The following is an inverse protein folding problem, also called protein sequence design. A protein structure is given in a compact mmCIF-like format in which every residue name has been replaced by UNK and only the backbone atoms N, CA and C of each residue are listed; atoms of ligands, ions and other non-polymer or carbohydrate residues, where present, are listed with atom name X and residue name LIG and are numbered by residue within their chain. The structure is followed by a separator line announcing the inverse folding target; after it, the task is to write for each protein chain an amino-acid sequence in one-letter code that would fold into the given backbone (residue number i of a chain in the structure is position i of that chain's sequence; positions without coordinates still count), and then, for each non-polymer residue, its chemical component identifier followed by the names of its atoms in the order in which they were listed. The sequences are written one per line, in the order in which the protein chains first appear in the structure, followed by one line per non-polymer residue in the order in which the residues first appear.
data_IF_873274386451
#
_entry.id   IF_873274386451
#
_cell.length_a   1.000
_cell.length_b   1.000
_cell.length_c   1.000
_cell.angle_alpha   90.00
_cell.angle_beta   90.00
_cell.angle_gamma   90.00
#
_symmetry.space_group_name_H-M   'P 1'
#
loop_
_entity.id
_entity.type
_entity.pdbx_description
1 polymer ?
#
# COMPACT_ATOMS: atom_id res chain seq x y z
N UNK A 1 9.88 5.41 -0.23
CA UNK A 1 9.72 4.95 1.20
C UNK A 1 8.26 4.51 1.11
N UNK A 2 7.70 3.40 0.44
CA UNK A 2 6.49 3.35 -0.22
C UNK A 2 5.57 2.49 0.71
N UNK A 3 4.49 2.85 0.68
CA UNK A 3 3.09 1.92 0.92
C UNK A 3 2.29 1.60 -0.06
N UNK A 4 1.59 0.01 -0.53
CA UNK A 4 0.86 0.30 -1.54
C UNK A 4 -0.37 -0.24 -0.64
N UNK A 5 -1.27 0.51 -0.68
CA UNK A 5 -2.58 0.21 -0.34
C UNK A 5 -3.42 -0.65 -1.32
N UNK A 6 -3.48 -1.78 -0.70
CA UNK A 6 -4.50 -2.78 -1.67
C UNK A 6 -6.05 -2.37 -1.21
N UNK A 7 -6.60 -1.58 -2.16
CA UNK A 7 -8.52 -1.23 -1.59
C UNK A 7 -9.44 -2.64 -2.54
N UNK A 8 -10.05 -2.95 -1.60
CA UNK A 8 -11.23 -3.65 -2.57
C UNK A 8 -12.61 -3.01 -2.26
N UNK A 9 -13.06 -2.90 -2.96
CA UNK A 9 -14.70 -2.33 -2.81
C UNK A 9 -15.33 -2.42 -4.18
N UNK A 10 -17.10 -2.72 -3.89
CA UNK A 10 -17.86 -3.14 -4.86
C UNK A 10 -18.45 -2.08 -5.69
N UNK A 11 -18.86 -2.24 -7.27
CA UNK A 11 -19.32 -1.19 -8.20
C UNK A 11 -20.05 -1.64 -9.52
N UNK A 12 -20.89 -1.17 -9.96
CA UNK A 12 -21.97 -1.85 -11.22
C UNK A 12 -21.18 -1.60 -12.71
N UNK A 13 -21.93 -1.79 -13.59
CA UNK A 13 -21.42 -2.00 -14.85
C UNK A 13 -21.98 -1.26 -15.98
N UNK A 14 -21.05 -1.21 -17.10
CA UNK A 14 -21.75 -0.65 -18.68
C UNK A 14 -20.38 -1.63 -19.34
N UNK A 15 -20.99 -2.43 -20.28
CA UNK A 15 -20.27 -2.98 -21.20
C UNK A 15 -19.38 -2.43 -22.47
N UNK A 16 -18.73 -3.04 -22.70
CA UNK A 16 -18.02 -3.93 -24.25
C UNK A 16 -16.85 -4.80 -24.05
N UNK A 17 -17.11 -5.68 -25.10
CA UNK A 17 -16.40 -6.84 -25.32
C UNK A 17 -14.81 -6.45 -25.85
N UNK A 18 -13.95 -7.58 -25.08
CA UNK A 18 -13.39 -8.35 -26.31
C UNK A 18 -12.02 -9.25 -25.50
N UNK A 19 -12.31 -10.63 -26.00
CA UNK A 19 -11.91 -11.92 -25.46
C UNK A 19 -10.83 -11.54 -25.87
N UNK A 20 -9.22 -12.13 -25.58
CA UNK A 20 -8.38 -13.05 -26.58
C UNK A 20 -7.89 -14.24 -24.75
N UNK A 21 -7.32 -15.28 -25.59
CA UNK A 21 -7.10 -16.49 -24.86
C UNK A 21 -5.13 -16.31 -25.10
N UNK A 22 -4.00 -16.99 -24.44
CA UNK A 22 -2.87 -18.40 -24.22
C UNK A 22 -1.80 -17.93 -23.55
N UNK A 23 -1.61 -19.13 -22.48
CA UNK A 23 -0.47 -19.53 -22.65
C UNK A 23 0.85 -19.36 -21.73
N UNK A 24 1.60 -19.75 -21.10
CA UNK A 24 2.27 -19.88 -20.04
C UNK A 24 3.67 -20.22 -20.54
N UNK A 25 4.60 -20.10 -20.92
CA UNK A 25 6.03 -20.64 -20.80
C UNK A 25 7.32 -19.76 -21.10
N UNK A 26 7.59 -19.42 -19.63
CA UNK A 26 9.19 -18.37 -19.45
C UNK A 26 9.10 -18.34 -17.66
N UNK A 27 9.79 -20.13 -17.08
CA UNK A 27 9.65 -19.82 -15.83
C UNK A 27 11.05 -20.22 -15.60
N UNK A 28 12.37 -19.87 -16.46
CA UNK A 28 14.32 -20.19 -16.14
C UNK A 28 14.40 -19.50 -15.05
N UNK A 29 14.95 -18.32 -16.04
CA UNK A 29 15.96 -16.93 -15.71
C UNK A 29 15.42 -16.07 -14.76
N UNK A 30 14.44 -16.10 -14.60
CA UNK A 30 13.84 -14.91 -13.59
C UNK A 30 13.46 -15.85 -12.13
N UNK A 31 13.60 -16.69 -11.77
CA UNK A 31 13.80 -17.33 -10.32
C UNK A 31 15.24 -17.27 -9.69
N UNK A 32 15.89 -17.51 -9.87
CA UNK A 32 17.85 -17.11 -9.64
C UNK A 32 18.33 -16.15 -9.42
N UNK A 33 17.22 -14.80 -10.20
CA UNK A 33 16.95 -13.34 -9.77
C UNK A 33 16.52 -13.33 -8.40
N UNK A 34 15.37 -13.68 -8.33
CA UNK A 34 14.70 -13.99 -7.28
C UNK A 34 15.34 -14.52 -6.19
N UNK A 35 16.01 -15.92 -5.88
CA UNK A 35 16.46 -16.19 -5.41
C UNK A 35 17.30 -15.25 -4.23
N UNK A 36 18.56 -15.02 -5.33
CA UNK A 36 19.54 -13.98 -4.59
C UNK A 36 19.00 -13.07 -4.08
N UNK A 37 18.02 -12.27 -5.02
CA UNK A 37 17.07 -10.80 -4.11
C UNK A 37 16.89 -11.20 -2.96
N UNK A 38 16.14 -12.52 -2.68
CA UNK A 38 15.47 -12.80 -1.28
C UNK A 38 16.76 -13.39 -0.44
N UNK A 39 17.56 -14.19 -0.95
CA UNK A 39 18.91 -14.10 -0.59
C UNK A 39 19.59 -13.41 0.47
N UNK A 40 19.65 -12.06 -0.05
CA UNK A 40 20.22 -10.51 0.85
C UNK A 40 19.26 -10.58 2.09
N UNK A 41 19.68 -10.46 2.76
CA UNK A 41 19.51 -9.87 4.48
C UNK A 41 18.62 -9.09 4.68
N UNK A 42 18.23 -8.14 3.31
CA UNK A 42 16.83 -7.61 3.28
C UNK A 42 16.26 -7.07 4.29
N UNK A 43 15.53 -8.40 5.38
CA UNK A 43 15.18 -7.80 6.60
C UNK A 43 15.76 -7.40 7.67
N UNK A 44 16.85 -7.58 7.53
CA UNK A 44 18.12 -6.96 8.91
C UNK A 44 18.29 -5.44 8.46
N UNK A 45 18.87 -5.57 6.84
CA UNK A 45 19.35 -4.42 6.15
C UNK A 45 17.67 -3.23 6.02
N UNK A 46 16.88 -3.30 6.34
CA UNK A 46 15.72 -3.10 6.09
C UNK A 46 15.01 -2.12 7.96
N UNK A 47 15.62 -3.38 8.87
CA UNK A 47 15.84 -2.95 10.33
C UNK A 47 17.03 -2.11 11.00
N UNK A 48 18.12 -2.29 10.24
CA UNK A 48 19.57 -1.39 10.18
C UNK A 48 18.57 -0.06 9.56
N UNK A 49 18.14 0.06 8.56
CA UNK A 49 17.46 1.55 7.90
C UNK A 49 16.27 2.08 8.88
N UNK A 50 16.00 1.07 9.13
CA UNK A 50 14.86 1.48 10.20
C UNK A 50 15.16 2.34 11.55
N UNK A 51 15.91 1.40 12.05
CA UNK A 51 16.92 2.16 13.47
C UNK A 51 17.65 3.19 12.70
N UNK A 52 18.14 3.62 11.89
CA UNK A 52 18.87 4.97 11.56
C UNK A 52 17.80 5.93 11.50
N UNK A 53 16.92 5.24 10.60
CA UNK A 53 15.63 6.13 10.85
C UNK A 53 15.46 7.19 11.64
N UNK A 54 15.60 6.06 12.61
CA UNK A 54 14.84 7.00 14.23
C UNK A 54 15.97 7.42 15.16
N UNK A 55 17.10 7.55 14.64
CA UNK A 55 18.92 8.23 15.43
C UNK A 55 18.10 9.82 15.16
N UNK A 56 18.38 10.27 16.25
CA UNK A 56 18.55 11.52 16.74
C UNK A 56 19.21 12.50 15.41
N UNK A 57 18.43 13.99 15.02
CA UNK A 57 19.29 14.38 14.33
C UNK A 57 20.03 15.48 14.74
N UNK A 58 21.10 16.02 14.62
CA UNK A 58 21.27 17.54 15.41
C UNK A 58 21.04 18.37 14.83
N UNK A 59 20.19 19.51 15.81
CA UNK A 59 19.42 20.56 15.22
C UNK A 59 20.16 21.04 13.76
N UNK A 60 21.27 21.53 14.23
CA UNK A 60 21.89 22.46 13.27
C UNK A 60 22.26 21.68 11.65
N UNK A 61 21.50 20.20 11.57
CA UNK A 61 21.99 19.33 10.25
C UNK A 61 21.02 18.85 9.65
N UNK A 62 19.22 19.16 10.50
CA UNK A 62 18.04 18.49 10.25
C UNK A 62 17.49 19.47 8.74
N UNK A 63 17.84 20.57 8.52
CA UNK A 63 16.78 21.53 7.23
C UNK A 63 18.17 21.12 6.31
N UNK A 64 19.42 20.88 6.63
CA UNK A 64 20.38 20.17 4.95
C UNK A 64 19.83 18.50 4.62
N UNK A 65 19.44 18.12 5.80
CA UNK A 65 19.30 16.29 5.79
C UNK A 65 17.76 16.17 4.75
N UNK A 66 17.02 17.58 5.27
CA UNK A 66 15.19 17.97 4.72
C UNK A 66 15.52 17.77 4.04
N UNK A 67 15.84 19.58 3.96
CA UNK A 67 16.14 19.69 2.20
C UNK A 67 16.63 19.22 1.00
N UNK A 68 17.67 18.15 1.22
CA UNK A 68 18.00 17.34 0.39
C UNK A 68 16.76 16.33 0.27
N UNK A 69 16.20 15.76 0.93
CA UNK A 69 15.20 14.68 0.91
C UNK A 69 13.88 15.24 0.28
N UNK A 70 13.50 16.84 0.41
CA UNK A 70 12.30 17.45 -0.29
C UNK A 70 12.61 17.51 -1.76
N UNK A 71 13.93 17.97 -2.21
CA UNK A 71 14.25 17.67 -3.26
C UNK A 71 14.49 16.40 -4.60
N UNK A 72 14.80 15.91 -3.75
CA UNK A 72 15.00 14.26 -3.78
C UNK A 72 13.41 13.74 -4.00
N UNK A 73 12.79 14.35 -3.23
CA UNK A 73 11.63 13.16 -3.71
C UNK A 73 9.96 14.26 -3.67
N UNK A 74 10.16 15.32 -3.96
CA UNK A 74 9.42 16.17 -3.95
C UNK A 74 8.13 16.89 -2.61
N UNK A 75 8.50 16.45 -1.74
CA UNK A 75 7.88 16.91 -0.83
C UNK A 75 7.45 17.96 -0.32
N UNK A 76 5.81 18.11 -0.42
CA UNK A 76 4.56 19.45 -0.14
C UNK A 76 5.01 19.70 0.92
N UNK A 77 5.75 20.38 1.85
CA UNK A 77 6.09 20.77 2.85
C UNK A 77 4.96 22.00 3.36
N UNK A 78 4.88 23.01 2.48
CA UNK A 78 3.81 23.89 2.79
C UNK A 78 2.23 23.52 3.28
N UNK A 79 1.64 21.90 2.88
CA UNK A 79 1.35 21.46 3.33
C UNK A 79 0.71 20.54 4.97
N UNK A 80 2.28 20.62 5.49
CA UNK A 80 2.69 19.68 6.51
C UNK A 80 2.01 20.68 7.87
N UNK A 81 1.74 20.02 8.76
CA UNK A 81 1.01 20.63 10.30
C UNK A 81 2.52 21.18 10.52
N UNK A 82 3.55 21.17 10.54
CA UNK A 82 4.82 21.84 11.25
C UNK A 82 5.31 22.21 10.09
N UNK A 83 5.87 23.04 9.61
CA UNK A 83 6.63 23.17 8.09
C UNK A 83 8.01 23.50 8.60
N UNK A 84 8.66 23.75 10.02
CA UNK A 84 9.74 24.02 10.82
C UNK A 84 10.95 22.37 10.57
N UNK A 85 11.63 22.48 9.82
CA UNK A 85 12.20 21.28 9.21
C UNK A 85 13.07 21.36 10.65
N UNK A 86 13.48 22.16 11.81
CA UNK A 86 14.38 21.72 13.07
C UNK A 86 13.42 21.03 13.78
N UNK A 87 11.96 21.17 14.04
CA UNK A 87 11.31 20.14 14.57
C UNK A 87 11.14 19.29 15.20
N UNK A 88 11.81 18.24 13.38
CA UNK A 88 11.75 17.11 13.18
C UNK A 88 12.84 16.24 13.59
N UNK A 89 12.92 15.61 14.68
CA UNK A 89 13.79 15.42 15.74
C UNK A 89 14.78 13.96 14.94
N UNK A 90 13.92 12.72 14.05
CA UNK A 90 14.53 12.22 13.42
C UNK A 90 13.84 12.26 11.72
N UNK A 91 14.55 11.28 10.89
CA UNK A 91 14.17 11.40 9.87
C UNK A 91 12.26 10.04 9.66
N UNK A 92 12.20 9.44 10.55
CA UNK A 92 11.32 8.38 11.03
C UNK A 92 9.65 9.59 11.16
N UNK A 93 10.37 10.77 11.95
CA UNK A 93 9.49 11.99 12.09
C UNK A 93 8.94 12.72 11.24
N UNK A 94 9.83 13.11 10.33
CA UNK A 94 9.79 13.97 9.21
C UNK A 94 8.90 13.09 8.05
N UNK A 95 9.26 11.40 8.00
CA UNK A 95 8.27 11.01 7.14
C UNK A 95 6.83 10.73 7.43
N UNK A 96 6.72 10.65 9.02
CA UNK A 96 5.10 10.37 9.52
C UNK A 96 4.73 11.75 9.96
N UNK A 97 5.04 12.94 9.46
CA UNK A 97 4.74 14.16 9.77
C UNK A 97 3.00 14.05 9.18
N UNK A 98 2.51 14.75 10.13
CA UNK A 98 0.88 15.40 10.34
C UNK A 98 0.93 16.12 8.91
N UNK A 99 -0.36 16.49 8.63
CA UNK A 99 -0.77 17.60 7.29
C UNK A 99 -1.89 18.28 8.38
N UNK A 100 -1.77 19.31 8.18
CA UNK A 100 -3.09 20.47 8.07
C UNK A 100 -4.31 19.91 7.97
N UNK A 101 -5.35 20.34 8.70
CA UNK A 101 -6.82 19.85 8.47
C UNK A 101 -7.34 20.42 7.27
N UNK A 102 -6.87 21.11 6.93
CA UNK A 102 -7.57 22.01 5.86
C UNK A 102 -7.25 21.66 4.41
N UNK A 103 -6.16 20.95 4.18
CA UNK A 103 -5.48 20.38 2.70
C UNK A 103 -6.19 19.38 2.91
N UNK A 104 -6.80 18.88 3.14
CA UNK A 104 -7.62 17.18 2.32
C UNK A 104 -8.88 17.15 2.94
N UNK A 105 -9.91 18.42 2.54
CA UNK A 105 -11.15 18.32 2.41
C UNK A 105 -12.13 16.73 2.04
N UNK A 106 -12.81 16.43 2.92
CA UNK A 106 -13.21 15.16 2.31
C UNK A 106 -14.83 14.96 2.03
N UNK A 107 -14.51 14.22 0.75
CA UNK A 107 -16.10 14.28 -0.61
C UNK A 107 -17.09 14.03 0.67
N UNK A 108 -18.39 14.18 0.29
CA UNK A 108 -19.70 13.49 0.72
C UNK A 108 -19.91 12.31 -0.31
N UNK A 109 -18.88 11.85 -1.07
CA UNK A 109 -18.67 10.84 -1.83
C UNK A 109 -18.74 9.59 -0.61
N UNK A 110 -19.66 8.21 -0.99
CA UNK A 110 -20.00 7.41 -0.62
C UNK A 110 -18.12 6.29 -0.33
N UNK A 111 -17.17 6.41 -1.49
CA UNK A 111 -15.48 6.03 -1.07
C UNK A 111 -15.05 7.55 -1.61
N UNK A 112 -13.87 7.31 -0.70
CA UNK A 112 -13.06 8.44 -0.72
C UNK A 112 -11.89 7.97 -0.57
N UNK A 113 -10.39 8.69 -1.60
CA UNK A 113 -9.31 8.18 -1.42
C UNK A 113 -8.87 7.93 -0.23
N UNK A 114 -8.03 6.75 0.64
CA UNK A 114 -7.72 6.66 1.95
C UNK A 114 -6.68 7.55 2.01
N UNK A 115 -5.84 7.69 1.09
CA UNK A 115 -4.17 7.74 1.44
C UNK A 115 -3.92 8.56 0.09
N UNK A 116 -2.68 9.73 0.21
CA UNK A 116 -2.11 10.25 -1.28
C UNK A 116 -1.57 9.13 -1.90
N UNK A 117 -1.49 8.73 -3.25
CA UNK A 117 -0.69 8.69 -3.70
C UNK A 117 -0.82 8.26 -5.39
N UNK A 118 -0.54 7.20 -6.07
CA UNK A 118 -0.86 7.02 -7.27
C UNK A 118 -1.45 5.58 -7.31
N UNK A 119 -2.76 5.73 -8.15
CA UNK A 119 -3.13 4.62 -8.15
C UNK A 119 -2.38 3.73 -9.46
N UNK A 120 -1.83 2.06 -8.88
CA UNK A 120 -1.17 1.65 -9.94
C UNK A 120 -1.81 0.51 -10.72
N UNK A 121 -3.02 -0.12 -10.24
CA UNK A 121 -3.95 -1.05 -9.90
C UNK A 121 -5.61 -0.75 -10.01
N UNK A 122 -6.38 -0.43 -10.62
CA UNK A 122 -7.69 -0.74 -10.41
C UNK A 122 -8.82 -2.03 -11.36
N UNK A 123 -9.31 -2.14 -10.83
CA UNK A 123 -10.32 -3.61 -11.83
C UNK A 123 -11.22 -4.35 -10.67
N UNK A 124 -12.11 -4.85 -11.69
CA UNK A 124 -13.08 -5.81 -10.91
C UNK A 124 -12.20 -7.46 -10.44
N UNK A 125 -12.47 -7.99 -9.59
CA UNK A 125 -12.21 -9.49 -9.15
C UNK A 125 -12.68 -10.41 -9.51
N UNK A 126 -11.85 -10.70 -10.68
CA UNK A 126 -13.42 -12.28 -11.64
C UNK A 126 -12.89 -13.38 -10.62
N UNK A 127 -14.00 -14.10 -10.86
CA UNK A 127 -13.88 -15.61 -9.92
C UNK A 127 -12.19 -15.96 -8.59
N UNK A 128 -12.70 -14.26 -7.83
CA UNK A 128 -11.55 -14.54 -7.12
C UNK A 128 -10.31 -14.31 -7.31
N UNK A 129 -10.03 -14.24 -8.37
CA UNK A 129 -8.84 -13.71 -9.42
C UNK A 129 -8.57 -12.32 -9.04
N UNK A 130 -7.66 -11.76 -9.42
CA UNK A 130 -6.84 -10.27 -8.98
C UNK A 130 -6.06 -10.17 -10.47
N UNK A 131 -6.21 -9.63 -11.46
CA UNK A 131 -5.43 -9.09 -12.23
C UNK A 131 -4.75 -8.04 -12.16
N UNK A 132 -3.46 -8.35 -11.71
CA UNK A 132 -2.56 -7.31 -11.52
C UNK A 132 -1.35 -6.64 -12.42
N UNK A 133 -0.58 -7.15 -13.28
CA UNK A 133 -0.18 -7.11 -14.69
C UNK A 133 0.07 -7.79 -15.32
N UNK A 134 -0.65 -7.66 -16.89
CA UNK A 134 -0.73 -8.13 -18.24
C UNK A 134 -0.26 -9.69 -17.76
N UNK A 135 -1.24 -10.82 -17.31
CA UNK A 135 -0.94 -11.52 -17.26
C UNK A 135 -0.76 -12.62 -16.04
N UNK A 136 -0.47 -11.57 -15.02
CA UNK A 136 -0.25 -12.67 -13.74
C UNK A 136 -1.26 -11.89 -12.77
N UNK A 137 -2.39 -13.29 -12.66
CA UNK A 137 -3.70 -12.97 -11.62
C UNK A 137 -3.04 -13.88 -10.39
N UNK A 138 -3.43 -13.32 -9.03
CA UNK A 138 -3.31 -13.69 -8.47
C UNK A 138 -4.54 -14.14 -7.37
N UNK A 139 -4.27 -15.36 -6.33
CA UNK A 139 -6.03 -15.43 -5.60
C UNK A 139 -6.00 -14.58 -4.59
N UNK A 140 -7.34 -13.88 -4.18
CA UNK A 140 -7.69 -13.07 -3.64
C UNK A 140 -7.64 -13.55 -2.46
N UNK A 141 -7.52 -14.85 -2.10
CA UNK A 141 -7.62 -15.56 -0.65
C UNK A 141 -6.06 -15.85 0.07
N UNK A 142 -5.50 -15.60 -1.42
CA UNK A 142 -3.51 -15.59 -0.70
C UNK A 142 -2.87 -14.51 -0.43
N UNK A 143 -3.89 -13.34 -1.09
CA UNK A 143 -3.72 -11.84 0.08
C UNK A 143 -4.15 -11.50 1.27
N UNK A 144 -5.88 -11.91 0.86
CA UNK A 144 -6.77 -11.57 2.00
C UNK A 144 -6.84 -12.55 3.48
N UNK A 145 -5.91 -13.22 2.93
CA UNK A 145 -6.52 -14.76 4.06
C UNK A 145 -7.73 -15.67 3.33
N UNK A 146 -8.45 -16.33 4.66
CA UNK A 146 -9.84 -16.82 4.13
C UNK A 146 -10.93 -15.73 3.97
N UNK A 147 -11.54 -15.73 3.15
CA UNK A 147 -12.76 -15.13 2.68
C UNK A 147 -13.57 -15.56 2.46
N UNK A 148 -14.78 -15.35 3.48
CA UNK A 148 -16.20 -16.32 2.93
C UNK A 148 -16.83 -15.59 1.90
N UNK A 149 -16.51 -15.51 0.30
CA UNK A 149 -17.12 -14.88 -1.06
C UNK A 149 -18.53 -15.07 -0.99
N UNK A 150 -18.79 -16.50 -0.24
CA UNK A 150 -20.47 -17.08 -0.59
C UNK A 150 -21.47 -16.36 -0.19
N UNK A 151 -20.95 -14.89 0.27
CA UNK A 151 -22.19 -13.88 0.55
C UNK A 151 -22.31 -12.96 0.12
N UNK A 152 -22.18 -13.34 -1.33
CA UNK A 152 -22.47 -12.39 -2.50
C UNK A 152 -23.85 -12.05 -2.60
N UNK A 153 -24.02 -11.17 -2.23
CA UNK A 153 -25.24 -10.75 -2.53
C UNK A 153 -25.80 -10.36 -3.79
N UNK A 154 -26.95 -10.96 -4.86
CA UNK A 154 -27.02 -10.72 -5.61
C UNK A 154 -27.12 -9.61 -6.28
N UNK A 155 -26.49 -9.23 -7.10
CA UNK A 155 -25.96 -8.07 -8.16
C UNK A 155 -24.69 -6.96 -7.26
N UNK A 156 -24.13 -7.30 -6.26
CA UNK A 156 -22.77 -6.42 -5.82
C UNK A 156 -21.54 -7.64 -6.88
N UNK A 157 -19.97 -6.20 -7.57
CA UNK A 157 -19.50 -7.53 -8.07
C UNK A 157 -18.09 -6.65 -7.39
N UNK A 158 -17.32 -7.36 -7.03
CA UNK A 158 -15.78 -6.95 -6.10
C UNK A 158 -14.89 -6.33 -7.35
N UNK A 159 -14.39 -5.55 -6.88
CA UNK A 159 -13.47 -4.55 -7.07
C UNK A 159 -12.45 -4.38 -5.99
N UNK A 160 -11.16 -4.22 -6.72
CA UNK A 160 -10.05 -3.95 -5.99
C UNK A 160 -9.12 -2.29 -6.52
N UNK A 161 -8.41 -1.79 -6.12
CA UNK A 161 -7.67 -0.35 -6.23
C UNK A 161 -6.75 -0.51 -5.49
N UNK A 162 -5.59 -0.42 -6.29
CA UNK A 162 -4.23 -0.12 -5.79
C UNK A 162 -3.12 0.90 -5.86
N UNK A 163 -2.81 1.41 -4.36
CA UNK A 163 -2.16 3.05 -4.14
C UNK A 163 -1.00 2.73 -3.78
N UNK A 164 -0.10 3.53 -4.77
CA UNK A 164 1.09 3.42 -4.37
C UNK A 164 1.37 5.01 -3.44
N UNK A 165 2.04 5.23 -2.66
CA UNK A 165 2.34 5.83 -1.47
C UNK A 165 4.03 6.27 -2.35
N UNK A 166 4.16 7.08 -2.77
CA UNK A 166 5.80 7.79 -3.08
C UNK A 166 6.37 8.54 -1.67
N UNK A 167 7.59 8.34 -1.60
CA UNK A 167 8.69 8.90 -0.50
C UNK A 167 8.59 10.16 0.26
N UNK A 168 7.98 10.92 -1.40
CA UNK A 168 7.47 12.40 -0.73
C UNK A 168 5.86 12.44 -0.22
N UNK A 169 5.24 11.70 -0.48
CA UNK A 169 3.64 11.97 -0.04
C UNK A 169 3.61 11.45 1.34
N UNK A 170 1.93 12.03 1.71
CA UNK A 170 1.84 12.26 3.37
C UNK A 170 1.36 10.33 3.38
N UNK A 171 2.31 9.68 4.63
CA UNK A 171 2.54 8.40 4.95
C UNK A 171 1.40 7.44 5.83
N UNK A 172 0.50 8.42 6.20
CA UNK A 172 -0.79 7.98 7.01
C UNK A 172 -1.82 8.11 5.80
N UNK A 173 -2.95 6.71 6.52
CA UNK A 173 -4.10 6.22 5.82
C UNK A 173 -4.99 6.32 6.36
N UNK A 174 -6.01 6.44 5.95
CA UNK A 174 -7.44 7.12 6.78
C UNK A 174 -8.88 5.62 6.21
N UNK A 175 -10.03 5.92 6.93
CA UNK A 175 -10.62 4.88 6.25
C UNK A 175 -11.04 5.92 5.28
N UNK A 176 -11.72 4.93 4.22
CA UNK A 176 -12.35 5.71 3.12
C UNK A 176 -13.58 5.82 3.00
N UNK A 177 -14.26 5.25 3.76
CA UNK A 177 -15.80 5.36 3.97
C UNK A 177 -16.15 4.72 5.47
N UNK A 178 -17.23 5.00 6.05
CA UNK A 178 -17.86 4.34 6.95
C UNK A 178 -17.79 2.76 7.02
N UNK A 179 -16.95 2.43 7.74
CA UNK A 179 -16.98 0.67 7.52
C UNK A 179 -16.93 -0.13 8.87
N UNK A 180 -17.43 -1.55 9.35
CA UNK A 180 -16.61 -1.80 10.55
C UNK A 180 -15.74 -3.16 10.25
N UNK A 181 -14.56 -2.80 10.77
CA UNK A 181 -13.52 -3.97 10.51
C UNK A 181 -13.98 -4.78 11.91
N UNK A 182 -13.60 -5.86 11.57
CA UNK A 182 -13.97 -7.14 12.69
C UNK A 182 -13.07 -8.24 12.45
N UNK A 183 -12.26 -8.17 11.75
CA UNK A 183 -11.11 -8.93 11.62
C UNK A 183 -9.84 -8.42 11.18
N UNK A 184 -8.56 -8.27 11.98
CA UNK A 184 -7.47 -8.24 11.38
C UNK A 184 -6.35 -9.36 11.38
N UNK A 185 -5.66 -9.42 10.24
CA UNK A 185 -4.78 -10.82 10.04
C UNK A 185 -3.41 -10.12 9.58
N UNK A 186 -2.28 -10.16 10.41
CA UNK A 186 -1.11 -10.11 10.08
C UNK A 186 -0.40 -11.35 9.45
N UNK A 187 0.14 -10.83 8.31
CA UNK A 187 0.93 -11.66 7.78
C UNK A 187 2.36 -11.73 7.40
N UNK A 188 3.10 -12.46 8.43
CA UNK A 188 4.46 -11.95 8.24
C UNK A 188 5.27 -12.45 6.76
N UNK A 189 5.89 -11.31 6.47
CA UNK A 189 6.71 -11.68 4.94
C UNK A 189 8.44 -10.80 4.88
N UNK A 190 8.38 -10.54 3.69
CA UNK A 190 9.62 -10.10 3.46
C UNK A 190 9.48 -8.65 3.29
N UNK A 191 10.51 -7.56 3.25
CA UNK A 191 10.55 -5.83 3.32
C UNK A 191 11.19 -5.83 1.54
N UNK A 192 10.75 -6.43 0.62
CA UNK A 192 10.51 -5.86 -1.04
C UNK A 192 10.23 -4.41 -1.25
N UNK A 193 10.93 -3.81 -2.53
CA UNK A 193 10.91 -2.81 -2.99
C UNK A 193 9.47 -2.92 -3.84
N UNK A 194 8.51 -2.00 -3.50
CA UNK A 194 7.47 -2.06 -4.30
C UNK A 194 7.00 -0.68 -4.82
N UNK A 195 8.27 -0.64 -5.30
CA UNK A 195 8.44 0.66 -6.69
C UNK A 195 7.81 -0.42 -7.80
N UNK A 196 6.98 1.01 -8.65
CA UNK A 196 5.77 0.36 -9.68
C UNK A 196 6.79 -0.38 -10.98
N UNK A 197 7.87 0.41 -11.18
CA UNK A 197 9.41 -0.64 -12.14
C UNK A 197 9.68 -1.44 -11.85
N UNK A 198 9.48 -2.37 -10.44
CA UNK A 198 9.73 -3.56 -9.46
C UNK A 198 8.37 -4.43 -9.57
N UNK A 199 7.69 -3.89 -9.47
CA UNK A 199 5.97 -4.93 -9.73
C UNK A 199 5.66 -5.26 -10.70
N UNK A 200 6.63 -4.60 -12.17
CA UNK A 200 5.88 -5.38 -13.55
C UNK A 200 6.98 -6.58 -13.23
N UNK A 201 8.14 -6.59 -12.47
CA UNK A 201 8.81 -7.46 -12.52
C UNK A 201 8.61 -9.34 -11.29
N UNK A 202 8.13 -8.77 -10.42
CA UNK A 202 7.69 -9.67 -9.53
C UNK A 202 6.39 -9.90 -9.98
N UNK A 203 5.30 -10.68 -9.85
CA UNK A 203 4.28 -10.72 -10.02
C UNK A 203 4.20 -11.79 -8.20
N UNK A 204 3.40 -11.12 -7.58
CA UNK A 204 2.74 -12.06 -6.22
C UNK A 204 3.07 -11.31 -5.15
N UNK A 205 4.39 -10.07 -5.04
CA UNK A 205 5.08 -9.40 -4.85
C UNK A 205 4.28 -9.23 -3.34
N UNK A 206 3.11 -8.90 -3.00
CA UNK A 206 1.89 -8.24 -2.16
C UNK A 206 1.93 -9.31 -1.11
N UNK A 207 1.80 -10.45 -1.68
CA UNK A 207 1.67 -12.11 -0.83
C UNK A 207 2.97 -12.40 -0.39
N UNK A 208 3.86 -11.55 -0.38
CA UNK A 208 5.26 -12.51 -0.14
C UNK A 208 5.75 -11.01 0.75
N UNK A 209 5.29 -9.40 0.39
CA UNK A 209 5.69 -8.82 1.23
C UNK A 209 5.00 -8.92 2.90
N UNK A 210 5.47 -8.73 4.01
CA UNK A 210 4.39 -7.91 5.44
C UNK A 210 3.54 -7.15 5.03
N UNK A 211 2.26 -7.56 5.61
CA UNK A 211 0.66 -7.16 5.31
C UNK A 211 0.10 -6.87 6.51
N UNK A 212 -0.42 -6.13 6.72
CA UNK A 212 -1.70 -6.37 7.61
C UNK A 212 -2.67 -5.82 7.32
N UNK A 213 -3.71 -7.49 7.15
CA UNK A 213 -5.40 -7.26 6.39
C UNK A 213 -6.24 -6.73 7.21
N UNK A 214 -7.06 -5.52 7.35
CA UNK A 214 -8.40 -5.52 8.03
C UNK A 214 -9.10 -6.22 7.00
N UNK A 215 -10.34 -6.68 7.15
CA UNK A 215 -11.19 -7.51 6.91
C UNK A 215 -12.68 -7.07 7.74
N UNK A 216 -14.05 -6.88 7.15
CA UNK A 216 -15.70 -6.44 7.58
C UNK A 216 -16.15 -6.14 6.95
N UNK A 217 -17.18 -4.90 7.09
CA UNK A 217 -18.29 -4.76 6.06
C UNK A 217 -18.13 -3.67 6.16
N UNK A 218 -18.78 -2.74 4.80
CA UNK A 218 -19.54 -1.48 4.79
C UNK A 218 -21.05 -1.50 4.39
N UNK A 219 -21.83 -0.76 3.71
CA UNK A 219 -23.22 -1.01 3.47
C UNK A 219 -23.28 -1.49 2.27
N UNK A 220 -22.28 -1.66 1.33
CA UNK A 220 -22.58 -2.62 0.33
C UNK A 220 -22.05 -3.93 0.33
N UNK A 221 -22.10 -4.85 1.38
CA UNK A 221 -21.43 -5.65 1.92
C UNK A 221 -19.64 -6.05 2.27
N UNK A 222 -19.32 -6.93 1.96
CA UNK A 222 -17.81 -6.88 2.06
C UNK A 222 -16.89 -5.88 1.74
N UNK A 223 -15.85 -5.16 2.66
CA UNK A 223 -15.01 -4.17 3.19
C UNK A 223 -13.86 -5.03 3.21
N UNK A 224 -12.71 -4.69 2.92
CA UNK A 224 -11.36 -5.20 3.00
C UNK A 224 -10.40 -3.76 2.92
N UNK A 225 -9.27 -3.76 3.86
CA UNK A 225 -7.97 -2.78 3.58
C UNK A 225 -7.13 -3.05 3.97
N UNK A 226 -5.98 -3.28 3.35
CA UNK A 226 -4.76 -3.76 3.85
C UNK A 226 -3.43 -2.63 3.24
N UNK A 227 -2.62 -3.00 4.26
CA UNK A 227 -1.52 -1.82 4.53
C UNK A 227 0.00 -2.90 3.92
N UNK A 228 0.51 -3.17 2.94
CA UNK A 228 1.43 -3.23 2.95
C UNK A 228 2.65 -3.21 3.11
N UNK A 229 3.76 -3.53 3.83
CA UNK A 229 5.25 -2.93 4.40
C UNK A 229 6.30 -3.04 3.18
N UNK A 230 7.41 -2.49 2.97
CA UNK A 230 7.77 -2.45 2.32
C UNK A 230 9.57 -2.09 2.86
N UNK A 231 10.59 -1.93 1.62
CA UNK A 231 12.01 -1.34 2.02
C UNK A 231 11.71 -0.33 2.72
N UNK A 232 12.67 -0.29 4.15
CA UNK A 232 12.78 0.91 5.46
C UNK A 232 11.44 1.38 6.23
N UNK A 233 9.80 0.34 5.79
CA UNK A 233 9.15 0.81 5.97
C UNK A 233 8.47 -0.69 6.37
N UNK A 234 8.68 -0.73 8.01
CA UNK A 234 7.98 -1.98 8.77
C UNK A 234 6.95 -1.91 9.71
N UNK A 235 7.23 -0.85 10.39
CA UNK A 235 6.12 -0.41 11.27
C UNK A 235 4.79 0.10 10.56
N UNK A 236 3.44 -0.29 11.05
CA UNK A 236 2.32 0.43 10.83
C UNK A 236 1.64 0.12 11.88
N UNK A 237 1.24 1.20 11.99
CA UNK A 237 0.38 1.68 13.51
C UNK A 237 -1.13 2.44 13.09
N UNK A 238 -2.16 1.80 13.49
CA UNK A 238 -3.66 1.55 13.02
C UNK A 238 -4.39 2.40 14.09
N UNK A 239 -4.92 3.44 14.78
CA UNK A 239 -6.08 3.82 15.38
C UNK A 239 -7.20 3.67 14.58
N UNK A 240 -7.74 2.65 15.35
CA UNK A 240 -9.07 2.18 15.36
C UNK A 240 -10.19 3.38 16.45
N UNK A 241 -11.22 3.58 16.01
CA UNK A 241 -12.18 4.17 16.47
C UNK A 241 -13.39 3.66 16.67
N UNK A 242 -13.71 2.93 18.33
CA UNK A 242 -14.37 1.87 18.49
C UNK A 242 -16.23 2.79 18.65
#
# INVERSE_FOLDING_TARGET
VIFIFVFLFFHFVVDNNILCKINIKKKSEKLFQLRAYSSLPLNALSRFAGGLANVYIPVWLRPKIFNMYIRAYDCRMDEAQVEDLFAYPTLAAFFNRSLKSTVRPISDADLVSPADGVVIHYGKVNKGRIEFVKGHDYDITDFLGPVNMKNKEKGHELYQVILYLAPGNYHGFHAPTKWMANEEIHFPGLLLSVRPTFLHRMPHLFCINERVVLKGSWKHGFFAMSAVAATNVGDVSIDAVC
#
